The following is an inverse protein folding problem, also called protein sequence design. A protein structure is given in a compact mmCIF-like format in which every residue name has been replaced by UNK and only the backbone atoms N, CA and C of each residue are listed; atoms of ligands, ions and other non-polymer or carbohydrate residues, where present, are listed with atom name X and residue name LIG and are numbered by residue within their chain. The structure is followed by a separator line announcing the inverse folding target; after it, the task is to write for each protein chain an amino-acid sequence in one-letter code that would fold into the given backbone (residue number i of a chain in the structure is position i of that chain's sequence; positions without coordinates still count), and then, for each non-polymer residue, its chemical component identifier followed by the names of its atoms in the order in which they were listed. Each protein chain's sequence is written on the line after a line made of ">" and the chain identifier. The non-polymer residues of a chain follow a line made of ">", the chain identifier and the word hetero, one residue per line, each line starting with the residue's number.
data_IF_968110720006
#
_entry.id   IF_968110720006
#
_cell.length_a   1.000
_cell.length_b   1.000
_cell.length_c   1.000
_cell.angle_alpha   90.00
_cell.angle_beta   90.00
_cell.angle_gamma   90.00
#
_symmetry.space_group_name_H-M   'P 1'
#
loop_
_entity.id
_entity.type
_entity.pdbx_description
1 polymer ?
#
# COMPACT_ATOMS: atom_id res chain seq x y z
N UNK A 1 -18.28 -0.65 -1.07
CA UNK A 1 -17.96 -1.08 -0.36
C UNK A 1 -17.90 -2.62 -1.15
N UNK A 2 -16.56 -2.43 -1.85
CA UNK A 2 -16.13 -3.17 -2.68
C UNK A 2 -15.38 -4.57 -2.43
N UNK A 3 -16.42 -5.86 -2.92
CA UNK A 3 -16.02 -7.22 -2.68
C UNK A 3 -14.67 -7.48 -2.99
N UNK A 4 -14.22 -8.09 -2.09
CA UNK A 4 -13.00 -8.75 -2.35
C UNK A 4 -13.24 -10.00 -3.56
N UNK A 5 -12.82 -9.70 -5.06
CA UNK A 5 -12.76 -10.46 -5.64
C UNK A 5 -11.64 -11.59 -5.57
N UNK A 6 -11.06 -12.08 -5.16
CA UNK A 6 -10.19 -13.41 -5.24
C UNK A 6 -10.37 -13.85 -6.79
N UNK A 7 -9.33 -13.54 -7.31
CA UNK A 7 -9.40 -13.65 -9.24
C UNK A 7 -10.27 -14.85 -9.19
N UNK A 8 -10.98 -15.83 -10.11
CA UNK A 8 -11.52 -17.09 -10.16
C UNK A 8 -10.06 -18.21 -10.30
N UNK A 9 -9.00 -17.93 -10.96
CA UNK A 9 -8.09 -18.20 -11.68
C UNK A 9 -6.96 -18.37 -10.08
N UNK A 10 -7.19 -17.94 -9.24
CA UNK A 10 -6.72 -18.42 -7.61
C UNK A 10 -7.65 -19.34 -7.15
N UNK A 11 -8.69 -19.26 -6.89
CA UNK A 11 -9.32 -20.06 -6.56
C UNK A 11 -9.46 -21.67 -6.94
N UNK A 12 -9.53 -21.63 -8.47
CA UNK A 12 -9.27 -23.19 -9.30
C UNK A 12 -7.96 -23.30 -8.51
N UNK A 13 -6.75 -22.83 -8.59
CA UNK A 13 -5.44 -23.35 -8.51
C UNK A 13 -5.65 -23.65 -6.74
N UNK A 14 -5.92 -23.10 -5.80
CA UNK A 14 -6.32 -23.50 -4.09
C UNK A 14 -7.12 -25.10 -4.30
N UNK A 15 -8.34 -24.71 -4.97
CA UNK A 15 -9.39 -25.77 -4.96
C UNK A 15 -8.47 -27.07 -5.85
N UNK A 16 -7.49 -27.00 -7.03
CA UNK A 16 -6.57 -27.98 -7.30
C UNK A 16 -5.81 -28.58 -6.33
N UNK A 17 -5.33 -28.11 -5.47
CA UNK A 17 -4.46 -27.80 -4.73
C UNK A 17 -4.91 -29.04 -2.92
N UNK A 18 -6.11 -28.73 -2.87
CA UNK A 18 -7.27 -29.08 -2.00
C UNK A 18 -7.33 -30.58 -2.43
N UNK A 19 -8.05 -30.35 -3.93
CA UNK A 19 -8.40 -31.65 -4.00
C UNK A 19 -7.15 -32.97 -4.28
N UNK A 20 -6.43 -32.22 -4.60
CA UNK A 20 -5.30 -33.31 -4.55
C UNK A 20 -4.88 -33.75 -2.73
N UNK A 21 -4.75 -32.79 -2.37
CA UNK A 21 -4.82 -33.75 -1.04
C UNK A 21 -5.42 -34.32 -0.49
N UNK A 22 -6.87 -34.16 -0.85
CA UNK A 22 -8.26 -35.45 -0.51
C UNK A 22 -7.70 -36.54 -1.32
N UNK A 23 -7.03 -36.75 -2.20
CA UNK A 23 -7.19 -37.51 -2.88
C UNK A 23 -5.81 -38.78 -2.13
N UNK A 24 -4.26 -37.72 -1.84
CA UNK A 24 -3.75 -38.70 -1.95
C UNK A 24 -3.39 -38.74 -0.34
N UNK A 25 -3.97 -37.56 0.66
CA UNK A 25 -3.75 -37.68 2.01
C UNK A 25 -2.21 -36.36 2.89
N UNK A 26 -1.84 -35.85 1.40
CA UNK A 26 -0.71 -34.87 2.07
C UNK A 26 -1.02 -33.60 0.72
N UNK A 27 -0.68 -32.46 1.94
CA UNK A 27 -0.90 -31.11 1.22
C UNK A 27 0.62 -30.90 0.34
N UNK A 28 0.11 -30.16 -0.85
CA UNK A 28 1.50 -29.94 -1.42
C UNK A 28 1.52 -28.36 -1.14
N UNK A 29 2.52 -28.04 0.31
CA UNK A 29 3.10 -26.62 0.90
C UNK A 29 3.79 -25.80 0.09
N UNK A 30 4.72 -26.41 -0.98
CA UNK A 30 4.95 -25.20 -1.95
C UNK A 30 3.69 -24.81 -3.23
N UNK A 31 3.45 -25.43 -3.59
CA UNK A 31 2.06 -25.20 -4.02
C UNK A 31 0.84 -23.99 -3.24
N UNK A 32 0.57 -24.79 -1.75
CA UNK A 32 -0.29 -23.63 -1.19
C UNK A 32 0.63 -22.16 -0.98
N UNK A 33 1.91 -22.30 -0.56
CA UNK A 33 2.33 -21.01 -0.43
C UNK A 33 2.02 -20.11 -1.80
N UNK A 34 2.76 -20.62 -2.69
CA UNK A 34 3.32 -19.87 -3.84
C UNK A 34 1.72 -19.35 -4.64
N UNK A 35 0.19 -19.56 -4.26
CA UNK A 35 -0.82 -19.46 -4.20
C UNK A 35 -0.98 -18.15 -3.18
N UNK A 36 -0.50 -18.24 -2.29
CA UNK A 36 -0.89 -17.09 -0.90
C UNK A 36 0.05 -16.35 -1.32
N UNK A 37 0.66 -16.48 -1.50
CA UNK A 37 1.93 -15.41 -2.29
C UNK A 37 1.35 -14.52 -3.43
N UNK A 38 0.48 -15.09 -4.41
CA UNK A 38 -0.27 -14.74 -5.50
C UNK A 38 -1.45 -13.89 -4.72
N UNK A 39 -2.32 -14.37 -4.42
CA UNK A 39 -3.52 -13.67 -3.42
C UNK A 39 -2.75 -12.65 -2.58
N UNK A 40 -1.66 -12.48 -2.04
CA UNK A 40 -1.24 -11.43 -1.14
C UNK A 40 -0.53 -10.57 -2.46
N UNK A 41 0.26 -10.79 -2.97
CA UNK A 41 0.59 -9.84 -4.28
C UNK A 41 -1.00 -9.15 -5.24
N UNK A 42 -1.82 -9.67 -5.52
CA UNK A 42 -2.87 -9.46 -6.06
C UNK A 42 -4.10 -8.36 -5.25
N UNK A 43 -4.10 -8.72 -3.70
CA UNK A 43 -4.51 -8.19 -3.05
C UNK A 43 -3.98 -6.73 -2.88
N UNK A 44 -2.47 -6.99 -2.69
CA UNK A 44 -1.15 -5.69 -2.98
C UNK A 44 -1.64 -4.32 -3.92
N UNK A 45 -1.36 -5.19 -4.95
CA UNK A 45 -1.68 -4.37 -6.26
C UNK A 45 -3.04 -3.65 -6.42
N UNK A 46 -4.38 -4.23 -6.12
CA UNK A 46 -5.26 -3.71 -6.00
C UNK A 46 -5.35 -2.31 -5.05
N UNK A 47 -4.88 -2.86 -4.22
CA UNK A 47 -5.01 -1.83 -2.58
C UNK A 47 -4.00 -0.42 -3.35
N UNK A 48 -3.00 -0.88 -3.82
CA UNK A 48 -2.30 0.39 -4.61
C UNK A 48 -2.74 1.16 -5.59
N UNK A 49 -3.73 0.28 -6.79
CA UNK A 49 -4.60 0.76 -7.67
C UNK A 49 -5.04 1.27 -7.15
N UNK A 50 -6.17 1.28 -6.00
CA UNK A 50 -7.35 2.07 -5.16
C UNK A 50 -7.08 3.14 -4.91
N UNK A 51 -5.12 3.24 -4.39
CA UNK A 51 -5.01 4.29 -3.23
C UNK A 51 -4.70 5.59 -4.38
N UNK A 52 -3.70 4.99 -5.17
CA UNK A 52 -3.06 6.46 -6.30
C UNK A 52 -4.59 6.48 -7.36
N UNK A 53 -5.63 5.62 -7.36
CA UNK A 53 -6.91 6.60 -7.45
C UNK A 53 -7.25 7.74 -7.15
N UNK A 54 -6.97 7.91 -5.90
CA UNK A 54 -7.25 9.11 -4.95
C UNK A 54 -6.38 10.53 -5.21
N UNK A 55 -5.08 9.94 -5.94
CA UNK A 55 -4.24 11.09 -6.30
C UNK A 55 -4.21 11.48 -8.11
N UNK A 56 -3.48 12.84 -7.95
CA UNK A 56 -3.04 13.40 -9.15
C UNK A 56 -1.73 12.48 -9.84
N UNK A 57 -2.27 11.53 -10.30
CA UNK A 57 -1.30 10.99 -11.14
C UNK A 57 -1.25 11.62 -12.42
N UNK A 58 0.40 11.33 -12.62
CA UNK A 58 0.31 11.62 -14.36
C UNK A 58 -0.15 10.72 -15.23
N UNK A 59 -0.67 11.20 -16.38
CA UNK A 59 -0.94 10.19 -17.77
C UNK A 59 0.23 8.78 -17.80
N UNK A 60 1.60 9.10 -17.66
CA UNK A 60 2.33 8.12 -17.44
C UNK A 60 2.51 7.27 -17.01
N UNK A 61 2.47 7.83 -15.46
CA UNK A 61 2.07 7.13 -14.38
C UNK A 61 0.70 6.19 -14.22
N UNK A 62 -0.63 6.43 -14.75
CA UNK A 62 -1.59 5.98 -15.11
C UNK A 62 -1.22 4.98 -15.83
N UNK A 63 -0.81 5.00 -17.56
CA UNK A 63 -0.66 4.09 -18.26
C UNK A 63 0.24 2.79 -17.60
N UNK A 64 1.55 3.15 -16.69
CA UNK A 64 2.79 2.22 -15.96
C UNK A 64 1.66 1.58 -15.22
N UNK A 65 0.36 2.13 -14.12
CA UNK A 65 -0.30 1.22 -13.35
C UNK A 65 -1.43 0.43 -13.97
N UNK A 66 -1.84 0.71 -15.38
CA UNK A 66 -2.77 -0.17 -15.99
C UNK A 66 -1.84 -1.02 -16.54
N UNK A 67 -0.90 -0.84 -16.98
CA UNK A 67 -0.12 -2.09 -17.40
C UNK A 67 0.40 -3.17 -16.48
N UNK A 68 0.61 -2.57 -15.39
CA UNK A 68 1.24 -3.56 -14.38
C UNK A 68 -0.19 -4.16 -14.19
N UNK A 69 -1.36 -3.69 -13.39
CA UNK A 69 -2.21 -4.61 -13.39
C UNK A 69 -3.43 -5.60 -14.45
N UNK A 70 -2.43 -5.25 -15.64
CA UNK A 70 -3.39 -6.42 -16.46
C UNK A 70 -2.21 -7.72 -16.28
N UNK A 71 -1.39 -7.49 -16.04
CA UNK A 71 -0.18 -8.75 -15.83
C UNK A 71 -0.31 -9.50 -14.58
N UNK A 72 -0.14 -8.46 -13.22
CA UNK A 72 -0.40 -8.78 -12.08
C UNK A 72 0.98 -9.44 -11.35
N UNK A 73 2.16 -9.13 -11.80
CA UNK A 73 3.29 -10.43 -12.22
C UNK A 73 4.11 -9.75 -11.00
N UNK A 74 4.98 -10.68 -10.28
CA UNK A 74 6.05 -10.48 -9.18
C UNK A 74 6.80 -8.83 -9.71
N UNK A 75 6.88 -9.03 -11.03
CA UNK A 75 7.71 -8.07 -11.61
C UNK A 75 7.19 -6.43 -11.47
N UNK A 76 5.90 -6.66 -11.57
CA UNK A 76 4.81 -5.47 -11.66
C UNK A 76 4.61 -4.70 -10.25
N UNK A 77 4.46 -5.85 -9.12
CA UNK A 77 4.46 -5.36 -8.06
C UNK A 77 5.68 -4.26 -6.97
N UNK A 78 6.86 -5.23 -7.84
CA UNK A 78 7.94 -4.06 -7.79
C UNK A 78 8.15 -3.15 -8.21
N UNK A 79 7.61 -2.89 -9.41
CA UNK A 79 7.88 -2.04 -10.40
C UNK A 79 6.68 -0.60 -10.07
N UNK A 80 5.43 -0.54 -9.07
CA UNK A 80 4.76 -0.23 -8.38
C UNK A 80 4.87 0.25 -7.02
N UNK A 81 6.12 -0.65 -6.53
CA UNK A 81 6.02 -0.18 -4.50
C UNK A 81 6.48 1.20 -5.26
N UNK A 82 7.81 1.37 -6.03
CA UNK A 82 8.41 2.98 -5.51
C UNK A 82 7.00 3.97 -5.74
N UNK A 83 6.61 3.59 -6.86
CA UNK A 83 5.64 4.74 -7.19
C UNK A 83 4.61 4.97 -5.85
N UNK A 84 3.93 4.29 -5.61
CA UNK A 84 3.08 4.21 -4.04
C UNK A 84 3.89 4.80 -3.20
N UNK A 85 5.05 4.60 -2.36
CA UNK A 85 5.58 4.71 -1.71
C UNK A 85 6.20 6.01 -2.16
N UNK A 86 6.46 6.80 -3.01
CA UNK A 86 6.68 8.50 -3.39
C UNK A 86 5.41 9.04 -2.37
N UNK A 87 4.16 8.77 -3.17
CA UNK A 87 2.80 9.66 -2.82
C UNK A 87 2.48 9.10 -1.61
N UNK A 88 2.85 8.23 -0.71
CA UNK A 88 2.47 7.80 0.65
C UNK A 88 3.14 8.66 1.64
N UNK A 89 4.63 8.79 1.38
CA UNK A 89 5.94 9.90 2.20
C UNK A 89 4.97 11.27 1.44
N UNK A 90 4.41 11.93 0.47
CA UNK A 90 4.17 12.88 0.37
C UNK A 90 3.00 13.09 1.51
N UNK A 91 2.05 12.39 0.97
CA UNK A 91 0.64 12.61 2.59
C UNK A 91 0.96 12.55 3.51
N UNK A 92 2.25 11.56 4.19
CA UNK A 92 2.94 11.61 5.57
C UNK A 92 3.82 13.37 5.87
N UNK A 93 4.33 13.40 5.13
CA UNK A 93 4.64 15.07 5.17
C UNK A 93 3.67 15.93 5.15
N UNK A 94 2.77 16.02 3.99
CA UNK A 94 1.36 16.66 4.21
C UNK A 94 0.80 16.59 5.81
N UNK A 95 0.13 15.66 6.64
CA UNK A 95 -0.22 15.20 7.45
C UNK A 95 0.58 15.82 8.68
N UNK A 96 2.10 15.55 8.86
CA UNK A 96 3.00 16.09 9.46
C UNK A 96 3.01 17.42 9.85
N UNK A 97 3.25 18.30 8.73
CA UNK A 97 2.95 19.63 8.37
C UNK A 97 1.46 19.94 8.94
N UNK A 98 0.63 19.48 8.95
CA UNK A 98 -0.81 20.14 9.54
C UNK A 98 -1.01 20.05 11.05
N UNK A 99 -0.15 19.13 11.13
CA UNK A 99 0.01 18.36 13.08
C UNK A 99 1.07 19.40 13.57
N UNK A 100 1.88 20.24 13.04
CA UNK A 100 2.24 20.87 13.25
C UNK A 100 1.87 22.52 14.21
N UNK A 101 0.91 23.03 13.83
CA UNK A 101 0.07 23.83 14.46
C UNK A 101 -1.27 23.12 15.23
N UNK A 102 -1.17 22.24 15.90
CA UNK A 102 -1.72 21.53 16.83
C UNK A 102 -1.15 21.68 18.12
N UNK A 103 -2.39 21.89 18.95
CA UNK A 103 -1.77 21.74 20.32
C UNK A 103 -1.61 20.02 20.62
N UNK A 104 -0.70 19.17 20.07
CA UNK A 104 -0.61 18.10 20.70
C UNK A 104 0.03 17.47 21.91
N UNK A 105 -0.21 16.59 22.37
CA UNK A 105 0.20 16.16 23.64
C UNK A 105 1.69 15.74 23.26
N UNK A 106 2.61 15.45 24.35
CA UNK A 106 4.36 15.52 24.53
C UNK A 106 4.26 13.77 23.90
N UNK A 107 3.45 13.02 23.98
CA UNK A 107 3.82 11.57 23.22
C UNK A 107 3.35 11.77 21.74
N UNK A 108 2.25 12.71 21.51
CA UNK A 108 1.81 12.90 20.28
C UNK A 108 2.99 13.70 18.99
N UNK A 109 3.51 14.73 19.88
CA UNK A 109 4.62 15.24 19.36
C UNK A 109 5.65 14.70 19.37
N UNK A 110 5.86 13.93 19.99
CA UNK A 110 7.10 12.69 20.11
C UNK A 110 7.30 11.66 18.63
N UNK A 111 5.70 11.13 18.51
CA UNK A 111 5.24 10.30 17.66
C UNK A 111 5.56 11.54 16.42
N UNK A 112 5.25 12.18 16.21
CA UNK A 112 5.10 12.82 14.93
C UNK A 112 6.39 14.27 14.50
N UNK A 113 7.42 14.20 15.31
CA UNK A 113 9.23 14.24 15.19
C UNK A 113 9.73 12.95 15.11
N UNK A 114 9.50 11.94 15.52
CA UNK A 114 9.86 10.43 15.26
C UNK A 114 9.78 10.23 13.68
N UNK A 115 8.31 10.51 13.27
CA UNK A 115 8.23 9.99 11.88
C UNK A 115 8.66 11.02 10.80
N UNK A 116 8.58 12.44 10.95
CA UNK A 116 9.40 13.70 10.52
C UNK A 116 10.99 13.43 9.96
N UNK A 117 11.50 12.67 10.79
CA UNK A 117 12.84 12.38 10.84
C UNK A 117 13.18 11.46 10.21
N UNK A 118 12.58 10.33 10.20
CA UNK A 118 12.52 9.21 9.35
C UNK A 118 12.23 8.93 7.78
N UNK A 119 11.38 10.02 7.76
CA UNK A 119 10.89 10.46 5.97
C UNK A 119 11.57 11.21 5.38
N UNK A 120 12.23 12.46 6.24
CA UNK A 120 13.51 13.42 5.75
C UNK A 120 15.05 12.29 4.94
N UNK A 121 15.43 11.00 6.00
CA UNK A 121 16.82 10.11 5.43
C UNK A 121 15.93 9.20 4.26
N UNK A 122 14.73 9.54 3.25
CA UNK A 122 14.56 8.84 2.27
C UNK A 122 14.58 7.42 2.21
N UNK A 123 14.96 6.36 3.49
CA UNK A 123 15.15 5.35 3.06
C UNK A 123 14.01 4.11 3.63
N UNK A 124 13.01 3.99 4.42
CA UNK A 124 12.74 3.85 5.24
C UNK A 124 10.90 3.46 4.45
N UNK A 125 10.22 2.22 3.83
CA UNK A 125 8.99 1.90 3.55
C UNK A 125 8.26 2.42 4.35
N UNK A 126 7.07 3.21 4.05
CA UNK A 126 6.05 3.42 4.28
C UNK A 126 5.13 2.45 4.71
N UNK A 127 5.30 2.17 5.99
CA UNK A 127 4.28 1.02 6.55
C UNK A 127 2.75 1.91 6.65
N UNK A 128 2.33 1.14 6.57
CA UNK A 128 0.60 1.73 6.25
C UNK A 128 -0.14 1.79 7.87
N UNK A 129 0.84 1.28 9.13
CA UNK A 129 0.36 1.48 10.16
C UNK A 129 0.97 2.97 11.12
N UNK A 130 2.16 3.52 10.24
CA UNK A 130 2.39 4.66 10.46
C UNK A 130 1.68 5.57 9.71
N UNK A 131 1.01 5.61 8.61
CA UNK A 131 -0.38 6.27 7.90
C UNK A 131 -1.30 6.59 8.69
N UNK A 132 -1.79 5.19 9.09
CA UNK A 132 -3.32 5.03 9.86
C UNK A 132 -3.07 5.66 11.16
N UNK A 133 -1.78 5.86 11.98
CA UNK A 133 -1.62 6.52 13.11
C UNK A 133 -1.86 7.95 13.24
N UNK A 134 -1.22 8.50 11.75
CA UNK A 134 -1.34 9.99 11.89
C UNK A 134 -2.62 10.45 11.08
N UNK A 135 -3.48 9.48 10.45
CA UNK A 135 -4.84 9.30 9.98
C UNK A 135 -5.20 9.95 11.27
N UNK A 136 -5.15 9.19 12.38
CA UNK A 136 -5.96 8.57 13.67
C UNK A 136 -5.73 10.17 14.32
N UNK A 137 -4.51 10.47 14.51
CA UNK A 137 -4.20 12.04 15.08
C UNK A 137 -5.29 13.51 14.32
N UNK A 138 -5.08 13.34 13.46
CA UNK A 138 -5.77 14.30 11.81
C UNK A 138 -7.02 14.40 12.36
N UNK A 139 -8.05 13.15 12.46
CA UNK A 139 -9.18 12.81 12.57
C UNK A 139 -9.37 13.40 14.46
N UNK A 140 -8.33 12.85 15.51
CA UNK A 140 -8.85 13.16 16.85
C UNK A 140 -8.75 15.08 16.91
N UNK A 141 -8.02 15.74 15.89
CA UNK A 141 -7.87 17.32 16.15
C UNK A 141 -8.57 18.22 15.39
N UNK A 142 -9.08 17.36 14.41
CA UNK A 142 -10.55 17.59 13.32
C UNK A 142 -9.60 18.65 12.41
N UNK A 143 -8.33 18.09 12.34
CA UNK A 143 -7.60 19.01 11.05
C UNK A 143 -8.19 18.55 9.40
N UNK A 144 -8.55 19.23 8.85
CA UNK A 144 -8.47 18.65 7.60
C UNK A 144 -7.61 19.29 6.41
N UNK A 145 -7.50 18.38 5.98
CA UNK A 145 -6.47 18.09 4.93
C UNK A 145 -6.66 17.11 3.68
N UNK A 146 -6.24 18.24 2.69
CA UNK A 146 -6.67 17.17 1.12
C UNK A 146 -5.11 16.49 0.58
N UNK A 147 -5.12 15.34 0.56
CA UNK A 147 -3.91 14.62 0.33
C UNK A 147 -3.63 14.19 -1.38
N UNK A 148 -3.87 15.19 -2.17
CA UNK A 148 -4.02 15.08 -3.58
C UNK A 148 -2.57 14.75 -4.58
N UNK A 149 -1.49 15.64 -3.63
CA UNK A 149 -0.55 15.36 -5.00
C UNK A 149 0.98 15.94 -4.73
N UNK A 150 1.52 15.67 -3.74
CA UNK A 150 2.43 15.62 -3.28
C UNK A 150 3.14 13.96 -3.26
N UNK A 151 3.69 14.71 -4.24
CA UNK A 151 5.11 13.03 -4.51
C UNK A 151 6.33 13.63 -4.41
N UNK A 152 6.98 12.46 -3.40
CA UNK A 152 8.34 12.33 -2.77
C UNK A 152 8.59 11.65 -3.37
N UNK A 153 10.37 11.97 -3.81
CA UNK A 153 11.31 10.85 -3.96
C UNK A 153 10.80 10.76 -5.54
N UNK A 154 11.22 11.22 -6.46
CA UNK A 154 11.22 10.71 -7.63
C UNK A 154 12.74 10.49 -8.32
N UNK A 155 13.06 8.81 -8.42
CA UNK A 155 14.27 8.71 -9.18
C UNK A 155 14.03 8.98 -10.51
N UNK A 156 14.92 9.93 -11.44
CA UNK A 156 14.92 9.50 -12.82
C UNK A 156 15.91 8.38 -12.91
#
# INVERSE_FOLDING_TARGET
>A
MTMLSITTTNIEAIEGIIDGAKATGQIDYDGLKSAAETVHRHDWMRTAAAYLATKNITLAEQDRLDACMASMERADERMLSPLVNSYRRGDIMQMIDALDDVPLSKVERKVVKGMAKDFSGGSLPVDQDRMRRLEAMIERHDVQIELGSLKLGGFI
#
